data_IF_611301999531
#
_entry.id   IF_611301999531
#
_cell.length_a   1.000
_cell.length_b   1.000
_cell.length_c   1.000
_cell.angle_alpha   90.00
_cell.angle_beta   90.00
_cell.angle_gamma   90.00
#
_symmetry.space_group_name_H-M   'P 1'
#
loop_
_entity.id
_entity.type
_entity.pdbx_description
1 polymer ?
#
# COMPACT_ATOMS: atom_id res chain seq x y z
N UNK A 1 13.39 -9.57 -32.92
CA UNK A 1 13.38 -8.49 -32.34
C UNK A 1 11.94 -8.88 -31.76
N UNK A 2 11.11 -9.13 -30.59
CA UNK A 2 10.33 -9.41 -30.49
C UNK A 2 9.57 -8.44 -29.56
N UNK A 3 8.69 -7.61 -30.31
CA UNK A 3 7.64 -6.89 -30.28
C UNK A 3 7.22 -6.80 -28.97
N UNK A 4 7.27 -7.08 -27.73
CA UNK A 4 6.21 -6.97 -26.50
C UNK A 4 4.66 -6.14 -27.04
N UNK A 5 4.00 -6.86 -26.59
CA UNK A 5 2.67 -6.05 -26.33
C UNK A 5 1.95 -5.11 -25.67
N UNK A 6 2.36 -4.07 -25.72
CA UNK A 6 1.92 -2.88 -24.76
C UNK A 6 0.24 -3.98 -23.76
N UNK A 7 0.28 -4.51 -23.06
CA UNK A 7 -1.27 -4.91 -22.50
C UNK A 7 -1.78 -3.85 -21.93
N UNK A 8 -2.73 -3.48 -22.61
CA UNK A 8 -3.64 -2.37 -22.48
C UNK A 8 -5.15 -3.11 -21.42
N UNK A 9 -5.46 -2.68 -20.03
CA UNK A 9 -6.25 -2.74 -19.58
C UNK A 9 -7.50 -1.71 -19.42
N UNK A 10 -8.86 -2.66 -20.00
CA UNK A 10 -10.10 -1.62 -20.15
C UNK A 10 -10.24 -1.14 -18.85
N UNK A 11 -10.75 -0.09 -18.53
CA UNK A 11 -11.73 0.60 -17.08
C UNK A 11 -12.79 1.23 -17.46
N UNK A 12 -13.66 0.87 -17.18
CA UNK A 12 -15.67 0.74 -17.71
C UNK A 12 -16.31 1.34 -16.17
N UNK A 13 -16.64 2.39 -15.92
CA UNK A 13 -17.02 2.72 -14.85
C UNK A 13 -19.03 2.93 -15.75
N UNK A 14 -20.54 2.97 -14.87
CA UNK A 14 -21.15 3.33 -15.13
C UNK A 14 -21.52 4.61 -14.05
N UNK A 15 -22.10 6.20 -14.50
CA UNK A 15 -22.33 7.05 -13.34
C UNK A 15 -23.63 7.27 -14.50
N UNK A 16 -24.26 8.26 -12.78
CA UNK A 16 -25.52 9.22 -13.22
C UNK A 16 -24.75 10.28 -14.04
N UNK A 17 -26.07 10.69 -14.94
CA UNK A 17 -25.98 11.74 -15.68
C UNK A 17 -25.58 13.00 -15.11
N UNK A 18 -25.69 13.29 -13.93
CA UNK A 18 -25.05 14.84 -13.43
C UNK A 18 -24.02 14.59 -13.19
N UNK A 19 -23.60 13.33 -12.49
CA UNK A 19 -21.80 12.76 -11.93
C UNK A 19 -21.28 13.48 -14.21
N UNK A 20 -21.79 12.67 -15.28
CA UNK A 20 -21.12 12.88 -16.24
C UNK A 20 -20.50 14.45 -16.54
N UNK A 21 -22.06 15.02 -16.49
CA UNK A 21 -21.57 16.13 -16.76
C UNK A 21 -20.84 17.06 -15.71
N UNK A 22 -20.45 16.98 -14.64
CA UNK A 22 -19.54 17.34 -13.86
C UNK A 22 -17.82 17.18 -14.75
N UNK A 23 -17.83 16.01 -14.63
CA UNK A 23 -16.53 15.33 -15.44
C UNK A 23 -16.59 16.00 -16.67
N UNK A 24 -16.99 15.69 -17.40
CA UNK A 24 -16.89 16.69 -18.80
C UNK A 24 -16.75 17.99 -18.38
N UNK A 25 -17.43 18.83 -17.58
CA UNK A 25 -16.87 20.27 -17.44
C UNK A 25 -15.78 20.40 -16.79
N UNK A 26 -15.36 19.62 -16.19
CA UNK A 26 -13.96 19.51 -15.42
C UNK A 26 -12.41 19.29 -16.38
N UNK A 27 -13.18 18.34 -17.62
CA UNK A 27 -12.34 18.04 -18.55
C UNK A 27 -11.86 18.93 -19.37
N UNK A 28 -12.84 19.68 -19.56
CA UNK A 28 -12.75 21.09 -20.28
C UNK A 28 -12.15 22.08 -19.85
N UNK A 29 -12.19 22.18 -18.43
CA UNK A 29 -11.37 22.96 -17.75
C UNK A 29 -9.75 22.86 -17.75
N UNK A 30 -9.72 21.76 -18.00
CA UNK A 30 -8.20 20.96 -17.77
C UNK A 30 -7.75 20.99 -19.30
N UNK A 31 -8.77 20.99 -20.46
CA UNK A 31 -8.00 21.00 -21.23
C UNK A 31 -7.97 19.80 -22.03
N UNK A 32 -8.58 18.56 -21.43
CA UNK A 32 -8.65 17.35 -21.88
C UNK A 32 -9.48 16.59 -22.18
N UNK A 33 -9.88 15.17 -22.70
CA UNK A 33 -11.00 14.78 -23.04
C UNK A 33 -11.64 14.26 -21.74
N UNK A 34 -12.43 13.16 -21.38
CA UNK A 34 -13.17 13.07 -20.14
C UNK A 34 -13.08 11.80 -19.35
N UNK A 35 -12.64 11.09 -20.99
CA UNK A 35 -11.64 9.62 -20.49
C UNK A 35 -10.05 9.88 -20.13
N UNK A 36 -9.32 10.76 -20.68
CA UNK A 36 -8.02 11.68 -20.33
C UNK A 36 -8.35 12.05 -18.81
N UNK A 37 -9.00 13.06 -18.63
CA UNK A 37 -9.15 13.61 -17.21
C UNK A 37 -9.69 11.99 -15.91
N UNK A 38 -10.79 11.17 -16.27
CA UNK A 38 -11.25 10.22 -15.41
C UNK A 38 -9.95 9.20 -15.42
N UNK A 39 -8.99 9.33 -16.43
CA UNK A 39 -7.52 7.86 -15.99
C UNK A 39 -6.79 8.71 -14.83
N UNK A 40 -6.23 10.15 -15.26
CA UNK A 40 -5.44 11.42 -14.25
C UNK A 40 -6.02 11.51 -12.99
N UNK A 41 -7.45 11.10 -12.80
CA UNK A 41 -7.73 11.93 -11.65
C UNK A 41 -7.76 10.40 -10.73
N UNK A 42 -8.43 9.14 -11.29
CA UNK A 42 -8.40 8.23 -10.56
C UNK A 42 -6.71 7.33 -10.40
N UNK A 43 -5.81 7.64 -11.17
CA UNK A 43 -4.47 7.46 -10.77
C UNK A 43 -3.66 8.74 -9.59
N UNK A 44 -4.16 9.39 -9.89
CA UNK A 44 -3.90 10.33 -8.66
C UNK A 44 -4.56 10.30 -7.04
N UNK A 45 -5.59 9.55 -7.23
CA UNK A 45 -6.36 9.36 -5.74
C UNK A 45 -5.97 7.70 -5.49
N UNK A 46 -5.58 7.08 -6.49
CA UNK A 46 -5.05 5.47 -6.55
C UNK A 46 -3.36 6.18 -5.66
N UNK A 47 -2.22 6.64 -6.19
CA UNK A 47 -1.23 7.04 -5.91
C UNK A 47 -1.18 7.32 -4.36
N UNK A 48 -2.19 8.87 -3.94
CA UNK A 48 -2.47 8.89 -2.45
C UNK A 48 -2.64 8.27 -1.40
N UNK A 49 -3.49 7.46 -2.05
CA UNK A 49 -3.98 5.92 -1.29
C UNK A 49 -2.76 5.05 -0.93
N UNK A 50 -2.51 4.59 -1.82
CA UNK A 50 -0.91 4.01 -1.63
C UNK A 50 0.34 4.88 -1.11
N UNK A 51 0.45 5.99 -0.89
CA UNK A 51 1.51 6.49 -0.70
C UNK A 51 0.91 6.73 1.03
N UNK A 52 0.07 6.55 1.08
CA UNK A 52 -0.90 7.30 2.84
C UNK A 52 -0.50 5.53 3.75
N UNK A 53 -0.70 4.44 2.93
CA UNK A 53 -0.56 3.22 3.59
C UNK A 53 0.50 2.71 3.42
N UNK A 54 1.71 3.05 3.11
CA UNK A 54 3.30 2.85 2.61
C UNK A 54 3.86 3.57 3.36
N UNK A 55 3.70 5.08 3.71
CA UNK A 55 4.52 6.17 4.10
C UNK A 55 4.66 6.26 4.99
N UNK A 56 4.82 6.30 6.32
CA UNK A 56 4.68 6.48 7.40
C UNK A 56 5.36 8.22 7.67
N UNK A 57 4.46 9.34 7.42
CA UNK A 57 5.16 10.65 7.71
C UNK A 57 5.50 10.75 9.33
N UNK A 58 6.81 10.72 9.61
CA UNK A 58 7.20 11.58 10.85
C UNK A 58 7.18 12.98 10.94
N UNK A 59 7.10 13.71 11.88
CA UNK A 59 7.43 15.42 12.29
C UNK A 59 8.58 14.96 12.21
N UNK A 60 9.29 16.24 12.07
CA UNK A 60 10.69 16.56 12.22
C UNK A 60 11.28 16.03 13.64
N UNK A 61 10.39 15.90 14.72
CA UNK A 61 10.62 16.25 16.14
C UNK A 61 10.98 14.32 16.20
N UNK A 62 10.04 13.50 15.34
CA UNK A 62 9.87 11.92 15.34
C UNK A 62 10.58 11.18 14.83
N UNK A 63 10.85 12.07 13.61
CA UNK A 63 11.93 11.84 13.05
C UNK A 63 13.27 11.52 13.66
N UNK A 64 14.03 12.84 14.37
CA UNK A 64 15.21 12.85 15.28
C UNK A 64 15.17 11.91 16.42
N UNK A 65 13.80 11.83 16.77
CA UNK A 65 13.61 10.31 18.20
C UNK A 65 14.18 8.78 17.09
N UNK A 66 13.69 8.66 15.93
CA UNK A 66 13.43 7.67 15.15
C UNK A 66 14.89 7.16 14.89
N UNK A 67 15.71 8.20 14.50
CA UNK A 67 17.56 8.43 14.09
C UNK A 67 18.05 8.07 15.23
N UNK A 68 17.84 8.53 16.58
CA UNK A 68 18.80 8.20 17.90
C UNK A 68 18.61 6.98 18.48
N UNK A 69 16.91 6.43 17.99
CA UNK A 69 16.77 4.91 18.52
C UNK A 69 17.26 3.99 17.35
N UNK A 70 17.86 4.39 16.20
CA UNK A 70 18.71 3.84 15.24
C UNK A 70 20.23 3.76 15.62
N UNK A 71 20.71 4.68 15.67
CA UNK A 71 22.03 4.98 15.91
C UNK A 71 22.41 4.73 17.28
N UNK A 72 21.61 4.49 18.06
CA UNK A 72 21.77 3.91 19.93
C UNK A 72 20.83 2.87 20.06
N UNK A 73 20.70 2.08 19.56
CA UNK A 73 19.68 0.75 19.85
C UNK A 73 19.69 0.40 21.73
N UNK A 74 18.31 0.54 22.22
CA UNK A 74 18.70 0.50 23.36
C UNK A 74 18.32 -1.40 23.53
N UNK A 75 19.13 -1.56 25.01
CA UNK A 75 18.95 -3.55 25.38
C UNK A 75 17.18 -3.76 24.77
N UNK A 76 17.30 -4.44 24.65
CA UNK A 76 16.22 -5.67 24.49
C UNK A 76 15.54 -5.92 25.80
N UNK A 77 13.81 -5.31 25.76
CA UNK A 77 13.41 -5.40 27.64
C UNK A 77 12.89 -6.84 27.45
N UNK A 78 12.79 -7.08 29.34
CA UNK A 78 12.80 -8.25 29.76
C UNK A 78 11.09 -8.73 28.58
N UNK A 79 10.03 -7.87 28.60
CA UNK A 79 9.01 -8.91 27.94
C UNK A 79 9.59 -8.74 26.58
N UNK A 80 10.21 -8.06 25.35
CA UNK A 80 10.81 -9.28 24.37
C UNK A 80 11.07 -9.72 24.33
N UNK A 81 12.28 -10.16 25.57
CA UNK A 81 12.80 -11.37 25.81
C UNK A 81 11.70 -12.26 26.05
N UNK A 82 10.55 -12.40 26.65
CA UNK A 82 9.98 -13.29 26.98
C UNK A 82 9.29 -13.03 25.58
N UNK A 83 8.70 -12.36 24.85
CA UNK A 83 7.69 -12.83 23.57
C UNK A 83 8.97 -13.71 22.49
N UNK A 84 10.38 -13.47 22.68
CA UNK A 84 10.81 -13.89 21.67
C UNK A 84 10.96 -15.56 22.24
N UNK A 85 11.40 -15.82 23.15
CA UNK A 85 11.55 -17.17 23.71
C UNK A 85 9.85 -17.82 23.21
N UNK A 86 8.54 -17.36 23.73
CA UNK A 86 7.61 -17.86 22.62
C UNK A 86 7.57 -18.16 21.60
N UNK A 87 7.90 -16.94 20.40
CA UNK A 87 7.85 -16.67 19.36
C UNK A 87 8.51 -18.41 19.21
N UNK A 88 10.11 -18.72 19.50
CA UNK A 88 11.07 -19.56 18.93
C UNK A 88 10.12 -20.85 19.56
N UNK A 89 9.53 -21.36 21.06
CA UNK A 89 8.67 -22.47 21.09
C UNK A 89 7.76 -22.68 20.18
N UNK A 90 6.54 -21.75 19.74
CA UNK A 90 6.18 -22.07 18.92
C UNK A 90 6.14 -22.06 17.39
N UNK A 91 7.40 -21.47 16.89
CA UNK A 91 8.35 -22.62 15.85
C UNK A 91 9.21 -23.36 15.91
N UNK A 92 9.27 -24.05 16.93
CA UNK A 92 9.60 -25.38 16.94
C UNK A 92 8.87 -26.36 17.21
N UNK A 93 7.35 -25.95 17.80
CA UNK A 93 6.31 -26.55 18.10
C UNK A 93 5.69 -26.96 16.22
N UNK A 94 5.56 -26.34 15.29
CA UNK A 94 5.14 -26.44 14.39
C UNK A 94 6.54 -27.08 13.17
N UNK A 95 7.45 -27.29 13.51
CA UNK A 95 8.49 -28.28 12.91
C UNK A 95 8.12 -29.40 13.47
N UNK A 96 7.60 -30.15 14.14
CA UNK A 96 7.20 -31.58 14.65
C UNK A 96 5.90 -32.18 14.13
N UNK A 97 4.82 -31.10 13.58
CA UNK A 97 3.64 -31.43 13.42
C UNK A 97 3.31 -31.57 11.38
N UNK A 98 3.98 -32.73 11.48
CA UNK A 98 3.80 -33.32 10.16
C UNK A 98 2.01 -33.51 9.62
N UNK A 99 1.26 -32.48 9.20
CA UNK A 99 0.08 -32.39 8.68
C UNK A 99 -0.15 -33.44 8.06
N UNK A 100 -0.54 -34.72 9.06
CA UNK A 100 -1.24 -35.73 8.49
C UNK A 100 -3.14 -35.65 8.59
N UNK A 101 -3.38 -35.36 6.77
CA UNK A 101 -4.69 -35.68 6.37
C UNK A 101 -4.57 -37.12 5.91
N UNK A 102 -5.53 -37.44 6.82
CA UNK A 102 -6.56 -38.58 6.02
C UNK A 102 -7.61 -38.56 5.45
N UNK A 103 -8.26 -39.09 4.41
CA UNK A 103 -9.22 -38.49 3.47
C UNK A 103 -10.44 -39.32 3.98
#
# INVERSE_FOLDING_TARGET
MSTAATKQDRIGARVPHEVYETLCRAAELTGATVNQFLVQAALKEAQEVIEREEVIRLSPRDWNWLLDLMENPPKPNAKLKAALNRYQKAKRDDAGTAFNWEP
#
